data_IF_488669378314
#
_entry.id   IF_488669378314
#
_cell.length_a   1.000
_cell.length_b   1.000
_cell.length_c   1.000
_cell.angle_alpha   90.00
_cell.angle_beta   90.00
_cell.angle_gamma   90.00
#
_symmetry.space_group_name_H-M   'P 1'
#
loop_
_entity.id
_entity.type
_entity.pdbx_description
1 polymer ?
#
# COMPACT_ATOMS: atom_id res chain seq x y z
N UNK A 1 24.74 17.33 0.62
CA UNK A 1 24.73 15.73 0.39
C UNK A 1 23.67 15.67 -0.23
N UNK A 2 23.17 14.28 -1.18
CA UNK A 2 22.15 13.81 -2.16
C UNK A 2 21.40 12.77 -1.60
N UNK A 3 20.47 13.13 -0.09
CA UNK A 3 20.12 12.78 1.15
C UNK A 3 18.66 11.87 0.39
N UNK A 4 18.09 12.94 -0.19
CA UNK A 4 16.77 12.99 -1.09
C UNK A 4 15.83 12.07 -0.64
N UNK A 5 16.47 10.49 -1.10
CA UNK A 5 16.18 8.70 -1.08
C UNK A 5 15.89 8.66 0.18
N UNK A 6 17.47 8.85 1.49
CA UNK A 6 16.73 8.63 2.49
C UNK A 6 15.30 9.59 3.63
N UNK A 7 15.14 10.68 3.39
CA UNK A 7 14.38 11.03 3.46
C UNK A 7 12.78 10.53 3.12
N UNK A 8 13.00 10.52 1.70
CA UNK A 8 11.44 10.11 1.21
C UNK A 8 10.87 8.95 1.51
N UNK A 9 12.10 7.63 1.30
CA UNK A 9 11.68 6.44 1.70
C UNK A 9 11.31 6.29 2.83
N UNK A 10 13.12 6.60 3.94
CA UNK A 10 12.89 6.18 5.23
C UNK A 10 11.78 7.20 6.27
N UNK A 11 12.01 8.00 6.40
CA UNK A 11 11.85 10.00 6.96
C UNK A 11 10.47 9.65 6.74
N UNK A 12 10.00 9.85 5.75
CA UNK A 12 8.45 9.96 5.12
C UNK A 12 7.79 8.61 4.92
N UNK A 13 8.61 7.31 3.89
CA UNK A 13 7.92 6.65 3.44
C UNK A 13 7.20 5.60 4.66
N UNK A 14 8.61 4.89 5.64
CA UNK A 14 8.62 4.23 6.36
C UNK A 14 7.82 4.45 7.90
N UNK A 15 7.93 6.16 8.25
CA UNK A 15 7.54 6.63 8.97
C UNK A 15 5.37 6.67 8.70
N UNK A 16 5.40 7.32 8.09
CA UNK A 16 3.92 7.23 7.62
C UNK A 16 3.35 5.68 7.81
N UNK A 17 3.99 4.35 7.17
CA UNK A 17 3.53 3.34 7.43
C UNK A 17 3.78 2.68 8.55
N UNK A 18 4.63 3.12 9.25
CA UNK A 18 4.35 2.68 11.33
C UNK A 18 3.29 3.62 11.51
N UNK A 19 3.36 4.77 11.55
CA UNK A 19 2.01 5.81 11.75
C UNK A 19 0.80 4.85 11.41
N UNK A 20 0.62 4.62 10.64
CA UNK A 20 -0.59 3.95 10.43
C UNK A 20 -0.51 3.08 10.99
N UNK A 21 0.31 2.14 10.57
CA UNK A 21 0.37 0.62 11.93
C UNK A 21 -0.23 0.87 13.01
N UNK A 22 0.66 2.29 13.74
CA UNK A 22 0.40 2.02 15.36
C UNK A 22 -0.65 2.87 15.54
N UNK A 23 -0.84 3.86 15.02
CA UNK A 23 -2.03 4.98 15.61
C UNK A 23 -1.06 5.68 16.14
N UNK A 24 0.41 5.66 16.36
CA UNK A 24 1.20 7.06 17.13
C UNK A 24 1.16 7.66 16.22
N UNK A 25 1.90 9.06 16.65
CA UNK A 25 1.98 10.17 15.52
C UNK A 25 3.64 10.00 14.99
N UNK A 26 3.14 10.11 13.74
CA UNK A 26 4.87 10.14 13.28
C UNK A 26 5.89 11.09 13.73
N UNK A 27 5.51 12.33 14.40
CA UNK A 27 6.70 13.06 14.82
C UNK A 27 7.36 12.62 15.71
N UNK A 28 6.72 11.27 16.73
CA UNK A 28 7.09 10.99 18.09
C UNK A 28 8.21 9.75 17.42
N UNK A 29 7.88 8.72 16.45
CA UNK A 29 7.97 7.76 15.39
C UNK A 29 9.27 7.65 14.31
N UNK A 30 9.24 8.78 14.42
CA UNK A 30 10.23 9.05 12.94
C UNK A 30 11.42 8.58 13.39
N UNK A 31 11.25 8.12 11.42
CA UNK A 31 12.43 6.56 11.23
C UNK A 31 13.96 7.66 10.43
N UNK A 32 15.15 7.12 10.52
CA UNK A 32 16.25 7.75 10.37
C UNK A 32 16.61 7.76 8.81
N UNK A 33 16.94 9.09 8.01
CA UNK A 33 17.20 9.11 6.84
C UNK A 33 18.46 8.68 6.40
N UNK A 34 19.15 9.07 7.61
CA UNK A 34 21.06 8.86 8.00
C UNK A 34 20.84 7.42 7.65
N UNK A 35 20.32 6.51 8.35
CA UNK A 35 20.46 5.51 8.59
C UNK A 35 20.37 4.54 7.04
N UNK A 36 19.30 4.65 6.55
CA UNK A 36 19.11 4.02 4.66
C UNK A 36 20.19 4.99 4.37
N UNK A 37 20.28 6.50 4.42
CA UNK A 37 21.07 6.97 2.92
C UNK A 37 22.54 6.72 3.35
N UNK A 38 22.94 6.78 4.26
CA UNK A 38 24.47 6.58 4.53
C UNK A 38 24.90 4.97 4.24
N UNK A 39 24.44 3.78 3.87
CA UNK A 39 24.29 2.73 3.94
C UNK A 39 24.30 2.64 2.28
N UNK A 40 23.58 3.37 1.32
CA UNK A 40 23.42 3.04 0.27
C UNK A 40 24.03 4.34 -0.60
N UNK A 41 24.21 5.36 -0.15
CA UNK A 41 24.65 6.61 -0.98
C UNK A 41 26.28 6.53 -1.82
N UNK A 42 25.92 6.89 -2.94
CA UNK A 42 27.19 6.63 -3.98
C UNK A 42 28.44 7.95 -3.39
N UNK A 43 29.42 7.30 -3.68
CA UNK A 43 31.17 8.34 -3.56
C UNK A 43 30.20 9.67 -2.86
N UNK A 44 31.60 9.89 -2.32
CA UNK A 44 30.98 11.66 -1.98
C UNK A 44 29.95 12.19 -1.24
N UNK A 45 28.94 10.95 -0.91
CA UNK A 45 27.62 11.69 -0.32
C UNK A 45 27.09 12.25 -1.59
N UNK A 46 27.12 11.69 -2.46
CA UNK A 46 26.35 11.99 -3.82
C UNK A 46 24.70 11.21 -3.91
N UNK A 47 23.63 11.64 -4.42
CA UNK A 47 22.65 10.63 -4.77
C UNK A 47 22.83 9.01 -4.37
N UNK A 48 21.38 8.55 -4.75
CA UNK A 48 21.28 7.19 -4.77
C UNK A 48 20.49 6.53 -5.22
N UNK A 49 19.48 5.38 -5.98
CA UNK A 49 18.56 5.08 -5.98
C UNK A 49 17.23 4.21 -4.90
N UNK A 50 16.07 4.43 -5.58
CA UNK A 50 15.05 4.19 -4.90
C UNK A 50 14.87 2.80 -4.68
N UNK A 51 15.39 1.84 -5.40
CA UNK A 51 15.17 0.44 -5.79
C UNK A 51 15.99 0.98 -3.91
N UNK A 52 17.43 0.60 -4.45
CA UNK A 52 18.31 0.44 -2.89
C UNK A 52 17.89 0.79 -1.97
N UNK A 53 16.94 1.83 -1.35
CA UNK A 53 16.19 2.35 -0.46
C UNK A 53 15.54 1.04 -0.25
N UNK A 54 14.47 0.75 -0.68
CA UNK A 54 13.54 0.09 -0.55
C UNK A 54 13.95 -1.41 -0.44
N UNK A 55 15.30 -2.26 -1.11
CA UNK A 55 15.60 -3.04 -0.97
C UNK A 55 16.03 -3.01 0.51
N UNK A 56 17.09 -2.15 0.99
CA UNK A 56 17.27 -1.84 2.51
C UNK A 56 16.29 -2.13 3.19
N UNK A 57 15.26 -1.37 3.33
CA UNK A 57 14.09 -1.38 4.20
C UNK A 57 13.42 -2.79 4.52
N UNK A 58 13.22 -3.40 3.33
CA UNK A 58 12.94 -4.59 2.82
C UNK A 58 13.58 -5.82 3.72
N UNK A 59 14.96 -5.30 3.49
CA UNK A 59 15.97 -6.99 3.79
C UNK A 59 16.62 -6.43 5.37
N UNK A 60 16.69 -5.20 5.71
CA UNK A 60 17.20 -4.56 6.98
C UNK A 60 16.43 -4.10 8.03
N UNK A 61 15.57 -3.16 7.60
CA UNK A 61 14.76 -2.12 7.89
C UNK A 61 14.98 -0.95 8.29
N UNK A 62 14.60 0.09 9.19
CA UNK A 62 15.46 0.80 9.86
C UNK A 62 15.33 1.07 11.50
N UNK A 63 15.80 2.39 12.29
CA UNK A 63 15.87 2.50 13.25
C UNK A 63 15.14 4.00 13.91
N UNK A 64 14.59 4.42 14.76
CA UNK A 64 14.55 5.67 15.11
C UNK A 64 15.22 6.67 15.13
N UNK A 65 14.36 7.67 14.11
CA UNK A 65 15.46 8.81 13.95
C UNK A 65 16.85 9.20 15.22
N UNK A 66 16.01 8.96 16.73
CA UNK A 66 17.25 9.42 17.86
C UNK A 66 18.33 8.12 18.12
N UNK A 67 18.12 6.99 17.52
CA UNK A 67 18.81 6.50 17.44
C UNK A 67 20.34 6.09 16.54
N UNK A 68 19.85 7.03 15.08
CA UNK A 68 20.80 7.21 14.25
C UNK A 68 20.80 8.41 13.27
N UNK A 69 21.28 10.01 14.34
CA UNK A 69 20.31 11.14 14.18
C UNK A 69 21.01 11.24 12.78
N UNK A 70 20.81 12.36 11.75
CA UNK A 70 20.57 13.16 10.27
C UNK A 70 21.88 14.06 10.60
N UNK A 71 22.94 14.01 9.77
CA UNK A 71 24.25 15.56 9.67
C UNK A 71 24.18 15.60 8.26
N UNK A 72 24.01 16.51 7.92
CA UNK A 72 24.37 16.97 7.00
C UNK A 72 25.96 17.43 6.42
N UNK A 73 27.09 17.16 7.57
CA UNK A 73 28.31 17.03 7.50
C UNK A 73 29.15 16.03 6.79
N UNK A 74 28.27 14.86 6.91
CA UNK A 74 28.98 13.44 6.46
C UNK A 74 28.17 12.35 6.32
N UNK A 75 28.02 11.23 5.45
CA UNK A 75 27.64 10.38 4.98
C UNK A 75 28.10 9.49 5.66
N UNK A 76 29.46 8.95 6.14
CA UNK A 76 30.17 8.04 6.42
C UNK A 76 30.21 7.43 6.89
N UNK A 77 29.09 7.91 8.69
CA UNK A 77 28.73 6.97 9.88
C UNK A 77 27.91 5.65 9.10
N UNK A 78 28.75 4.42 9.51
CA UNK A 78 27.58 3.44 9.30
C UNK A 78 27.28 2.96 10.40
N UNK A 79 26.35 2.13 10.49
CA UNK A 79 25.70 1.77 11.88
C UNK A 79 26.50 0.34 12.43
N UNK A 80 26.39 0.03 13.27
CA UNK A 80 27.15 -0.68 14.27
C UNK A 80 26.35 -1.99 13.85
N UNK A 81 26.58 -3.00 14.16
CA UNK A 81 25.50 -4.63 14.08
C UNK A 81 24.41 -4.38 15.39
N UNK A 82 24.61 -3.65 16.27
CA UNK A 82 23.75 -3.54 17.46
C UNK A 82 22.39 -2.86 16.90
N UNK A 83 22.67 -2.04 15.86
CA UNK A 83 21.71 -0.95 15.18
C UNK A 83 21.22 -1.83 13.92
N UNK A 84 21.81 -2.74 13.42
CA UNK A 84 21.24 -3.78 12.48
C UNK A 84 20.26 -4.23 12.73
N UNK A 85 20.53 -4.78 14.12
CA UNK A 85 19.85 -6.13 15.30
C UNK A 85 18.21 -5.60 15.18
N UNK A 86 18.35 -4.13 15.61
CA UNK A 86 17.14 -3.43 16.16
C UNK A 86 16.55 -2.74 14.87
N UNK A 87 17.16 -2.82 14.18
CA UNK A 87 16.41 -2.50 12.21
C UNK A 87 15.63 -3.67 12.13
N UNK A 88 15.72 -4.50 12.09
CA UNK A 88 15.26 -5.95 11.94
C UNK A 88 13.37 -6.22 12.39
N UNK A 89 13.83 -4.84 13.65
CA UNK A 89 12.34 -5.13 13.93
C UNK A 89 11.15 -3.81 13.22
N UNK A 90 11.92 -3.47 12.43
CA UNK A 90 11.36 -2.20 11.57
C UNK A 90 11.32 -2.13 9.89
N UNK A 91 11.21 -3.76 9.55
CA UNK A 91 11.21 -3.91 8.16
C UNK A 91 9.95 -3.69 7.60
N UNK A 92 10.38 -3.41 6.39
CA UNK A 92 8.63 -2.86 5.02
C UNK A 92 8.67 -4.43 4.49
N UNK A 93 7.33 -4.71 4.48
CA UNK A 93 7.03 -6.25 3.61
C UNK A 93 7.31 -6.17 2.34
N UNK A 94 7.69 -5.22 1.79
CA UNK A 94 8.41 -4.89 0.35
C UNK A 94 7.62 -3.56 -0.36
N UNK A 95 7.85 -3.41 -1.62
CA UNK A 95 7.52 -2.41 -2.74
C UNK A 95 7.08 -2.42 -3.85
N UNK A 96 6.09 -2.14 -4.48
CA UNK A 96 6.14 -2.54 -5.96
C UNK A 96 6.32 -1.78 -6.92
N UNK A 97 6.54 -1.37 -8.33
CA UNK A 97 7.09 -0.56 -9.23
C UNK A 97 5.75 -0.03 -9.75
N UNK A 98 5.55 1.05 -9.84
CA UNK A 98 4.14 1.68 -10.33
C UNK A 98 4.61 2.59 -11.76
N UNK A 99 6.16 2.37 -11.78
CA UNK A 99 6.06 3.12 -13.46
C UNK A 99 6.10 1.89 -14.51
N UNK A 100 5.63 2.13 -15.81
CA UNK A 100 6.00 0.48 -16.33
C UNK A 100 7.58 0.59 -17.17
N UNK A 101 8.16 -0.68 -17.34
CA UNK A 101 9.26 -0.85 -17.55
C UNK A 101 9.30 -0.34 -18.99
N UNK A 102 9.90 0.66 -19.83
CA UNK A 102 10.42 1.23 -20.92
C UNK A 102 10.88 1.93 -21.13
N UNK A 103 11.41 2.22 -22.28
CA UNK A 103 12.11 3.92 -22.87
C UNK A 103 10.98 4.84 -22.19
N UNK A 104 9.82 4.53 -22.55
CA UNK A 104 8.80 5.28 -21.61
C UNK A 104 8.16 5.45 -20.32
N UNK A 105 8.67 5.82 -19.35
CA UNK A 105 8.38 5.79 -17.85
C UNK A 105 7.13 6.25 -17.79
N UNK A 106 6.18 5.98 -18.03
CA UNK A 106 4.41 6.09 -17.83
C UNK A 106 4.03 5.51 -16.12
N UNK A 107 3.67 6.75 -15.79
CA UNK A 107 3.06 6.48 -14.55
C UNK A 107 1.55 5.87 -14.65
N UNK A 108 1.69 4.86 -14.33
CA UNK A 108 0.34 4.33 -13.49
C UNK A 108 -0.05 5.41 -12.45
N UNK A 109 -1.37 6.47 -12.56
CA UNK A 109 -1.95 6.90 -11.68
C UNK A 109 -2.97 6.30 -11.50
N UNK A 110 -3.40 4.99 -11.69
CA UNK A 110 -4.62 3.88 -10.83
C UNK A 110 -4.05 3.53 -9.94
N UNK A 111 -3.07 2.61 -10.36
CA UNK A 111 -2.06 1.70 -9.45
C UNK A 111 -1.71 2.60 -8.36
N UNK A 112 -1.20 4.17 -8.47
CA UNK A 112 -0.67 4.95 -7.30
C UNK A 112 -2.11 5.27 -6.29
N UNK A 113 -3.16 5.93 -7.20
CA UNK A 113 -4.57 5.63 -6.03
C UNK A 113 -5.02 4.44 -5.65
N UNK A 114 -4.56 3.50 -6.40
CA UNK A 114 -4.87 2.58 -4.83
C UNK A 114 -4.27 1.85 -4.18
N UNK A 115 -2.75 2.52 -4.17
CA UNK A 115 -2.14 1.73 -3.14
C UNK A 115 -1.73 2.93 -2.20
N UNK A 116 -2.50 4.38 -2.33
CA UNK A 116 -3.13 5.29 -1.39
C UNK A 116 -3.86 4.85 -0.57
N UNK A 117 -4.76 4.26 -1.12
CA UNK A 117 -6.46 4.02 -0.79
C UNK A 117 -6.59 2.92 0.08
N UNK A 118 -4.96 2.22 0.24
CA UNK A 118 -4.61 1.44 1.11
C UNK A 118 -4.23 1.66 2.41
N UNK A 119 -3.92 3.09 2.53
CA UNK A 119 -3.12 3.51 3.47
C UNK A 119 -1.71 3.12 3.46
N UNK A 120 -0.84 3.39 2.56
CA UNK A 120 0.09 3.12 2.09
C UNK A 120 0.42 3.91 1.47
N UNK A 121 1.94 4.59 1.56
CA UNK A 121 2.79 5.73 0.81
C UNK A 121 3.13 5.31 -0.31
N UNK A 122 3.90 6.16 -1.29
CA UNK A 122 4.23 6.13 -2.33
C UNK A 122 5.89 6.70 -2.75
N UNK A 123 6.65 6.17 -2.72
CA UNK A 123 7.77 6.65 -3.15
C UNK A 123 7.98 7.27 -4.42
N UNK A 124 8.44 8.17 -4.28
CA UNK A 124 8.55 8.51 -6.28
C UNK A 124 10.04 9.62 -6.29
N UNK A 125 10.39 9.00 -7.53
CA UNK A 125 11.65 10.23 -7.96
C UNK A 125 11.15 11.12 -9.07
N UNK A 126 10.85 12.14 -8.78
CA UNK A 126 10.41 13.43 -10.15
C UNK A 126 11.74 14.10 -10.17
N UNK A 127 11.51 14.87 -11.62
CA UNK A 127 11.97 15.90 -12.33
C UNK A 127 11.93 17.38 -11.47
N UNK A 128 12.95 18.10 -10.98
CA UNK A 128 12.45 18.82 -10.07
C UNK A 128 13.38 20.22 -10.25
N UNK A 129 13.39 21.80 -10.19
CA UNK A 129 13.84 22.15 -10.60
C UNK A 129 12.65 23.56 -10.72
N UNK A 130 13.62 25.17 -11.58
CA UNK A 130 12.31 25.62 -11.81
C UNK A 130 11.50 26.54 -10.78
N UNK A 131 10.22 26.22 -10.79
CA UNK A 131 9.05 27.26 -10.03
C UNK A 131 8.51 25.89 -9.01
N UNK A 132 8.99 24.90 -9.25
CA UNK A 132 9.03 23.66 -7.97
C UNK A 132 10.36 23.97 -7.04
N UNK A 133 11.48 24.50 -6.94
CA UNK A 133 12.51 24.67 -6.33
C UNK A 133 12.08 26.61 -5.67
N UNK A 134 12.02 26.88 -6.26
CA UNK A 134 11.77 28.64 -6.11
C UNK A 134 10.98 29.28 -5.84
N UNK A 135 9.34 29.18 -6.02
CA UNK A 135 7.95 29.82 -6.20
C UNK A 135 6.96 29.07 -5.15
N UNK A 136 7.49 27.67 -4.22
CA UNK A 136 6.78 27.64 -3.62
C UNK A 136 6.14 27.33 -2.48
N UNK A 137 7.01 28.36 -1.68
CA UNK A 137 7.13 29.06 -0.52
C UNK A 137 5.60 29.66 -0.53
N UNK A 138 4.67 29.13 1.14
CA UNK A 138 2.91 29.57 1.20
C UNK A 138 2.16 28.65 0.06
N UNK A 139 2.35 28.38 -1.30
CA UNK A 139 1.30 27.56 -2.00
C UNK A 139 1.55 26.37 -1.31
N UNK A 140 0.07 25.98 -1.69
CA UNK A 140 -0.36 24.63 -1.27
C UNK A 140 -0.59 23.79 -2.35
N UNK A 141 -0.50 24.31 -3.59
CA UNK A 141 -0.57 23.60 -4.81
C UNK A 141 0.51 23.73 -6.08
N UNK A 142 1.51 22.96 -6.53
CA UNK A 142 2.36 23.34 -7.61
C UNK A 142 1.81 23.01 -9.29
N UNK A 143 1.63 24.47 -10.05
CA UNK A 143 1.19 24.19 -11.19
C UNK A 143 2.32 25.05 -11.83
N UNK A 144 3.21 23.71 -13.21
CA UNK A 144 4.46 24.31 -13.76
C UNK A 144 3.83 25.68 -14.37
N UNK A 145 4.55 26.82 -14.69
CA UNK A 145 5.04 27.11 -16.30
C UNK A 145 5.62 26.92 -17.00
N UNK A 146 5.09 27.94 -18.30
CA UNK A 146 6.31 27.30 -19.74
C UNK A 146 7.39 26.89 -19.22
N UNK A 147 8.10 27.27 -18.82
CA UNK A 147 9.51 27.32 -19.38
C UNK A 147 10.22 25.87 -17.95
N UNK A 148 9.90 25.51 -16.97
CA UNK A 148 9.22 24.23 -16.50
C UNK A 148 9.45 23.14 -17.69
N UNK A 149 8.42 23.11 -17.99
CA UNK A 149 8.46 21.87 -19.40
C UNK A 149 9.30 21.85 -19.97
N UNK A 150 10.21 22.33 -20.49
CA UNK A 150 11.33 22.67 -21.22
C UNK A 150 12.46 21.58 -20.21
N UNK A 151 12.39 21.62 -18.79
CA UNK A 151 13.29 20.99 -17.63
C UNK A 151 14.42 21.71 -17.46
N UNK A 152 15.07 22.49 -18.24
CA UNK A 152 16.44 22.92 -17.77
C UNK A 152 16.47 23.09 -16.57
N UNK A 153 17.73 22.40 -16.21
CA UNK A 153 18.39 23.00 -14.80
C UNK A 153 17.98 21.95 -13.75
N UNK A 154 16.79 20.97 -14.50
CA UNK A 154 16.21 20.43 -13.45
C UNK A 154 17.03 18.85 -12.97
N UNK A 155 16.88 18.45 -11.84
CA UNK A 155 17.49 17.02 -11.36
C UNK A 155 16.68 16.35 -10.68
N UNK A 156 16.86 14.78 -10.48
CA UNK A 156 16.11 14.37 -9.69
C UNK A 156 15.93 14.20 -8.53
N UNK A 157 14.80 14.00 -8.00
CA UNK A 157 14.72 14.16 -6.53
C UNK A 157 13.56 13.37 -6.17
N UNK A 158 13.82 12.53 -4.75
CA UNK A 158 13.11 12.02 -3.90
C UNK A 158 12.04 12.33 -3.11
N UNK A 159 11.17 12.27 -3.09
CA UNK A 159 9.69 12.39 -2.19
C UNK A 159 8.87 11.35 -1.96
N UNK A 160 7.50 11.45 -1.38
CA UNK A 160 6.81 10.69 -0.77
C UNK A 160 5.71 11.32 -1.19
N UNK A 161 4.28 10.34 -2.56
CA UNK A 161 2.82 10.78 -2.13
C UNK A 161 2.23 10.26 -1.08
N UNK A 162 1.13 11.02 -0.29
CA UNK A 162 0.42 10.98 0.80
C UNK A 162 -0.90 10.82 0.67
N UNK A 163 -1.31 11.30 -0.03
CA UNK A 163 -2.85 11.31 -0.75
C UNK A 163 -3.36 11.55 -1.98
N UNK A 164 -4.15 11.82 -2.29
CA UNK A 164 -4.62 12.16 -3.38
C UNK A 164 -6.33 12.60 -3.16
N UNK A 165 -6.98 13.05 -4.37
CA UNK A 165 -8.66 13.80 -4.17
C UNK A 165 -8.92 14.04 -6.23
N UNK A 166 -9.35 13.18 -6.38
CA UNK A 166 -9.82 12.84 -7.28
C UNK A 166 -10.45 14.66 -8.08
N UNK A 167 -10.85 15.29 -7.46
CA UNK A 167 -11.93 16.33 -7.26
C UNK A 167 -11.08 17.71 -7.61
N UNK A 168 -9.90 17.28 -6.79
CA UNK A 168 -8.85 18.61 -7.19
C UNK A 168 -8.78 19.07 -8.23
N UNK A 169 -8.37 20.32 -8.96
CA UNK A 169 -8.89 20.95 -10.08
C UNK A 169 -9.73 20.97 -11.09
N UNK A 170 -11.04 20.86 -10.62
CA UNK A 170 -12.09 20.70 -10.89
C UNK A 170 -12.26 19.14 -11.71
N UNK A 171 -12.14 18.18 -11.33
CA UNK A 171 -12.18 17.22 -11.61
C UNK A 171 -10.85 16.74 -12.29
N UNK A 172 -9.92 17.30 -12.34
CA UNK A 172 -8.94 16.90 -13.06
C UNK A 172 -8.17 15.84 -12.13
N UNK A 173 -8.10 15.87 -11.10
CA UNK A 173 -7.39 15.15 -9.58
C UNK A 173 -6.17 15.47 -9.61
N UNK A 174 -5.85 15.34 -8.14
CA UNK A 174 -4.39 15.66 -7.70
C UNK A 174 -3.83 14.42 -6.75
N UNK A 175 -2.51 14.59 -6.70
CA UNK A 175 -1.64 14.11 -6.01
C UNK A 175 -1.03 15.20 -4.49
N UNK A 176 -1.20 14.46 -3.37
CA UNK A 176 -0.60 15.36 -2.75
C UNK A 176 1.15 14.65 -2.06
N UNK A 177 2.63 15.60 -2.22
CA UNK A 177 3.39 15.40 -1.97
C UNK A 177 3.43 15.66 -0.71
N UNK A 178 4.53 14.63 0.02
CA UNK A 178 5.09 15.41 1.06
C UNK A 178 7.29 15.05 1.10
N UNK A 179 7.69 16.59 1.00
CA UNK A 179 9.08 16.56 0.83
C UNK A 179 9.48 17.14 1.94
N UNK A 180 10.89 17.01 1.36
CA UNK A 180 12.16 17.07 2.80
C UNK A 180 12.67 18.27 2.78
N UNK A 181 12.01 19.64 2.68
CA UNK A 181 13.03 20.91 1.79
C UNK A 181 12.53 22.15 2.87
N UNK A 182 11.74 21.16 4.58
CA UNK A 182 11.14 22.22 5.76
C UNK A 182 9.51 22.42 5.26
N UNK A 183 9.13 23.18 6.46
CA UNK A 183 8.03 24.04 6.01
C UNK A 183 7.60 24.99 5.46
N UNK A 184 8.49 25.63 4.98
CA UNK A 184 8.94 27.17 4.14
C UNK A 184 8.38 26.38 2.71
N UNK A 185 9.33 24.89 2.25
CA UNK A 185 8.05 24.82 0.67
C UNK A 185 7.08 24.22 0.46
N UNK A 186 6.12 24.94 0.21
CA UNK A 186 5.02 24.19 -0.22
C UNK A 186 3.69 24.91 1.29
N UNK A 187 3.28 24.60 1.58
CA UNK A 187 2.06 24.12 2.82
C UNK A 187 2.83 23.24 3.87
N UNK A 188 3.60 23.97 4.85
CA UNK A 188 4.09 23.02 6.14
C UNK A 188 5.04 21.72 5.23
N UNK A 189 6.10 22.00 3.95
CA UNK A 189 6.42 21.07 3.53
C UNK A 189 5.49 20.21 2.70
N UNK A 190 4.70 20.49 2.30
CA UNK A 190 3.30 19.38 1.67
C UNK A 190 2.90 20.23 0.19
N UNK A 191 2.59 19.78 -0.88
CA UNK A 191 2.20 20.77 -2.14
C UNK A 191 1.16 19.61 -3.30
N UNK A 192 -0.20 20.04 -3.35
CA UNK A 192 -0.39 19.42 -4.64
C UNK A 192 -0.27 19.23 -5.77
N UNK A 193 -0.19 18.42 -6.38
CA UNK A 193 0.25 18.36 -7.91
C UNK A 193 -0.75 17.43 -8.64
N UNK A 194 -1.14 18.34 -9.80
CA UNK A 194 -2.22 17.62 -11.02
C UNK A 194 -1.89 16.28 -11.39
N UNK A 195 -2.61 15.44 -11.50
CA UNK A 195 -2.14 13.80 -12.14
C UNK A 195 -1.58 13.99 -13.58
N UNK A 196 -2.15 14.73 -14.44
CA UNK A 196 -1.20 15.32 -14.95
C UNK A 196 0.40 15.93 -15.11
N UNK A 197 0.20 17.08 -14.18
CA UNK A 197 2.02 17.68 -14.07
C UNK A 197 2.81 16.03 -13.73
N UNK A 198 1.77 15.95 -12.18
CA UNK A 198 2.55 14.50 -11.85
C UNK A 198 3.18 13.33 -13.00
N UNK A 199 2.51 12.99 -14.03
CA UNK A 199 2.76 11.87 -14.85
C UNK A 199 3.61 12.64 -15.65
N UNK A 200 3.95 14.03 -16.15
CA UNK A 200 4.74 14.76 -16.96
C UNK A 200 6.04 14.72 -16.16
N UNK A 201 6.28 14.80 -15.15
CA UNK A 201 7.66 14.89 -14.32
C UNK A 201 8.21 14.00 -13.29
N UNK A 202 7.15 12.66 -13.27
CA UNK A 202 7.76 11.76 -12.34
C UNK A 202 8.15 10.90 -13.16
N UNK A 203 9.53 10.21 -12.87
CA UNK A 203 10.77 9.22 -13.60
C UNK A 203 10.05 7.83 -12.96
N UNK A 204 9.98 7.71 -11.56
CA UNK A 204 9.75 6.61 -11.27
C UNK A 204 8.80 6.66 -10.05
N UNK A 205 7.82 5.79 -9.60
CA UNK A 205 7.38 5.67 -8.38
C UNK A 205 7.10 3.67 -8.03
N UNK A 206 6.86 3.86 -6.50
CA UNK A 206 7.36 2.59 -5.95
C UNK A 206 6.42 2.62 -4.80
N UNK A 207 4.95 1.55 -5.23
CA UNK A 207 3.86 2.11 -4.09
C UNK A 207 4.93 0.96 -2.86
N UNK A 208 4.88 1.65 -1.41
CA UNK A 208 4.88 0.57 -0.47
C UNK A 208 3.96 -0.37 -0.07
N UNK A 209 4.50 -1.59 0.30
CA UNK A 209 2.96 -2.75 0.87
C UNK A 209 2.70 -2.09 2.22
N UNK A 210 0.67 -2.36 2.34
CA UNK A 210 0.52 -2.12 3.46
C UNK A 210 0.84 -2.85 4.08
N UNK A 211 1.09 -2.39 5.68
CA UNK A 211 1.13 -3.09 6.86
C UNK A 211 -0.17 -3.15 7.67
N UNK A 212 -0.57 -4.48 8.13
CA UNK A 212 -2.09 -4.64 8.87
C UNK A 212 -1.56 -3.65 10.44
N UNK A 213 -2.80 -2.83 10.66
CA UNK A 213 -2.84 -1.89 11.58
C UNK A 213 -3.11 -2.86 12.79
N UNK A 214 -2.16 -2.14 14.24
CA UNK A 214 -2.28 -2.92 15.07
C UNK A 214 -3.16 -3.12 16.05
N UNK A 215 -4.09 -1.67 15.87
CA UNK A 215 -5.23 -1.44 16.44
C UNK A 215 -6.12 -2.46 15.46
N UNK A 216 -6.49 -3.00 14.71
CA UNK A 216 -7.34 -3.80 14.21
C UNK A 216 -6.86 -5.00 14.52
N UNK A 217 -5.83 -5.08 14.44
CA UNK A 217 -5.14 -6.45 15.06
C UNK A 217 -6.14 -7.12 16.50
N UNK A 218 -6.60 -6.66 17.27
CA UNK A 218 -7.85 -7.00 18.18
C UNK A 218 -9.02 -6.80 17.61
N UNK A 219 -9.61 -6.67 16.33
CA UNK A 219 -10.77 -6.51 15.34
C UNK A 219 -10.86 -7.47 14.81
N UNK A 220 -11.10 -8.65 14.44
CA UNK A 220 -11.56 -9.08 13.34
C UNK A 220 -12.40 -8.47 12.52
N UNK A 221 -12.57 -8.02 11.46
CA UNK A 221 -13.21 -7.58 10.48
C UNK A 221 -13.46 -8.51 9.19
N UNK A 222 -13.99 -9.38 9.00
CA UNK A 222 -14.30 -10.39 7.55
C UNK A 222 -15.74 -9.67 7.04
N UNK A 223 -15.77 -9.74 5.87
CA UNK A 223 -17.00 -9.66 4.85
C UNK A 223 -16.75 -11.36 4.08
N UNK A 224 -18.22 -11.95 4.05
CA UNK A 224 -18.72 -13.02 3.16
C UNK A 224 -19.26 -12.14 2.21
N UNK A 225 -19.64 -12.95 1.45
CA UNK A 225 -20.88 -12.78 0.06
C UNK A 225 -20.74 -13.98 -1.11
N UNK A 226 -21.66 -14.17 -1.38
CA UNK A 226 -21.55 -15.16 -2.82
C UNK A 226 -21.53 -14.43 -4.15
N UNK A 227 -20.95 -14.56 -4.86
CA UNK A 227 -20.71 -14.56 -6.33
C UNK A 227 -21.20 -15.44 -7.31
N UNK A 228 -22.33 -15.04 -7.74
CA UNK A 228 -22.82 -15.41 -9.42
C UNK A 228 -21.96 -15.47 -9.99
N UNK A 229 -21.43 -16.87 -10.82
CA UNK A 229 -21.10 -16.97 -11.63
C UNK A 229 -20.44 -16.30 -13.20
N UNK A 230 -21.73 -16.22 -13.44
CA UNK A 230 -22.23 -15.50 -14.58
C UNK A 230 -22.04 -14.20 -14.83
N UNK A 231 -22.99 -13.48 -13.81
CA UNK A 231 -22.86 -12.36 -13.99
C UNK A 231 -22.10 -11.31 -12.98
N UNK A 232 -20.77 -11.98 -12.85
CA UNK A 232 -19.88 -11.54 -11.35
C UNK A 232 -20.49 -10.63 -10.17
N UNK A 233 -22.22 -10.55 -10.33
CA UNK A 233 -22.35 -9.76 -9.34
C UNK A 233 -22.48 -10.65 -8.09
N UNK A 234 -22.43 -9.67 -7.17
CA UNK A 234 -22.70 -10.51 -5.05
C UNK A 234 -24.38 -10.67 -5.67
N UNK A 235 -24.36 -12.04 -4.92
CA UNK A 235 -26.36 -12.24 -4.44
C UNK A 235 -26.25 -11.81 -2.96
N UNK A 236 -27.08 -11.28 -2.82
CA UNK A 236 -27.61 -10.74 -1.57
C UNK A 236 -28.12 -11.66 -0.94
N UNK A 237 -27.28 -11.21 0.43
CA UNK A 237 -27.42 -12.12 1.88
C UNK A 237 -28.11 -11.12 2.42
N UNK A 238 -29.27 -11.71 3.31
CA UNK A 238 -30.28 -10.88 4.74
C UNK A 238 -29.92 -12.21 5.83
N UNK A 239 -29.51 -11.14 6.96
CA UNK A 239 -29.52 -11.65 8.22
C UNK A 239 -30.67 -12.10 8.77
N UNK A 240 -30.58 -13.71 8.96
CA UNK A 240 -31.62 -14.23 9.78
C UNK A 240 -31.31 -14.49 11.30
N UNK A 241 -30.15 -13.73 12.23
CA UNK A 241 -29.95 -13.92 13.16
C UNK A 241 -28.81 -15.08 13.57
N UNK A 242 -28.04 -15.29 15.01
CA UNK A 242 -26.87 -15.78 15.14
C UNK A 242 -26.13 -16.31 13.96
N UNK A 243 -25.39 -15.19 13.44
CA UNK A 243 -24.28 -15.25 11.97
C UNK A 243 -24.89 -16.42 10.83
N UNK A 244 -26.19 -16.41 10.77
CA UNK A 244 -26.97 -16.99 9.75
C UNK A 244 -27.26 -16.24 8.94
N UNK A 245 -27.27 -16.14 7.83
CA UNK A 245 -28.00 -15.28 6.36
C UNK A 245 -27.78 -16.08 5.60
N UNK A 246 -29.21 -15.61 4.82
CA UNK A 246 -29.81 -16.53 3.45
C UNK A 246 -29.93 -15.45 2.06
N UNK A 247 -29.72 -15.81 1.43
CA UNK A 247 -30.13 -15.03 0.44
C UNK A 247 -31.53 -14.88 0.18
N UNK A 248 -31.29 -13.16 -0.53
CA UNK A 248 -32.32 -12.26 -1.01
C UNK A 248 -33.42 -12.57 -1.67
N UNK A 249 -33.23 -13.55 -2.73
CA UNK A 249 -33.57 -14.71 -3.40
C UNK A 249 -33.67 -15.82 -3.69
N UNK A 250 -34.40 -16.67 -4.28
CA UNK A 250 -34.20 -18.02 -4.33
C UNK A 250 -32.80 -17.97 -5.46
N UNK A 251 -32.19 -19.18 -5.31
CA UNK A 251 -31.42 -19.41 -6.51
C UNK A 251 -31.85 -20.35 -7.26
N UNK A 252 -31.58 -20.23 -8.24
CA UNK A 252 -32.15 -21.25 -9.23
C UNK A 252 -31.51 -22.67 -9.54
N UNK A 253 -31.85 -23.52 -9.82
CA UNK A 253 -31.06 -24.95 -9.74
C UNK A 253 -30.39 -25.06 -11.39
N UNK A 254 -29.09 -25.52 -10.14
CA UNK A 254 -28.09 -25.09 -11.97
C UNK A 254 -27.20 -23.88 -11.89
N UNK A 255 -27.72 -22.97 -11.32
CA UNK A 255 -27.11 -21.94 -10.84
C UNK A 255 -25.66 -22.13 -10.25
N UNK A 256 -24.98 -21.41 -11.01
CA UNK A 256 -23.13 -21.59 -10.52
C UNK A 256 -22.70 -20.26 -9.41
N UNK A 257 -22.04 -20.35 -8.08
CA UNK A 257 -21.58 -19.32 -7.51
C UNK A 257 -20.13 -19.69 -6.55
N UNK A 258 -19.78 -18.82 -6.32
CA UNK A 258 -18.28 -18.79 -5.30
C UNK A 258 -18.92 -18.32 -4.08
N UNK A 259 -18.21 -18.73 -2.89
CA UNK A 259 -17.77 -17.62 -1.60
C UNK A 259 -16.59 -17.04 -2.09
N UNK A 260 -17.00 -15.50 -1.53
CA UNK A 260 -16.10 -14.13 -1.70
C UNK A 260 -16.16 -13.96 0.10
N UNK A 261 -14.47 -13.93 0.65
CA UNK A 261 -14.04 -13.65 1.82
C UNK A 261 -13.02 -12.70 1.83
N UNK A 262 -13.62 -11.46 2.36
CA UNK A 262 -12.55 -10.32 2.64
C UNK A 262 -12.08 -10.27 4.05
N UNK A 263 -10.90 -10.28 4.52
CA UNK A 263 -9.91 -10.32 5.83
C UNK A 263 -9.06 -9.30 5.49
N UNK A 264 -9.43 -8.59 7.30
CA UNK A 264 -8.30 -7.41 7.16
C UNK A 264 -7.20 -8.13 8.35
N UNK A 265 -6.99 -9.46 8.59
CA UNK A 265 -6.01 -9.86 9.60
C UNK A 265 -5.98 -11.29 8.96
N UNK A 266 -4.81 -11.74 9.02
CA UNK A 266 -4.25 -12.88 9.18
C UNK A 266 -5.17 -13.88 10.03
N UNK A 267 -5.67 -15.14 9.24
CA UNK A 267 -6.64 -15.53 9.85
C UNK A 267 -6.10 -17.29 9.58
N UNK A 268 -7.06 -18.05 9.95
CA UNK A 268 -7.33 -19.43 9.37
C UNK A 268 -8.88 -19.44 9.16
N UNK A 269 -9.16 -20.11 7.41
CA UNK A 269 -10.18 -20.32 6.69
C UNK A 269 -10.51 -21.78 6.82
N UNK A 270 -11.72 -22.12 7.22
CA UNK A 270 -12.31 -23.44 7.07
C UNK A 270 -13.75 -22.94 5.75
N UNK A 271 -13.94 -23.56 4.99
CA UNK A 271 -15.69 -23.74 4.73
C UNK A 271 -15.94 -24.92 4.48
N UNK A 272 -17.21 -25.43 4.59
CA UNK A 272 -18.17 -26.30 4.36
C UNK A 272 -18.85 -26.29 4.04
N UNK A 273 -19.39 -27.77 3.58
CA UNK A 273 -20.89 -27.59 3.08
C UNK A 273 -21.59 -28.79 4.04
N UNK A 274 -22.97 -28.48 4.35
CA UNK A 274 -23.65 -29.59 4.91
C UNK A 274 -25.02 -30.42 3.94
N UNK A 275 -24.99 -31.40 3.78
CA UNK A 275 -25.94 -31.59 3.17
C UNK A 275 -27.16 -32.64 3.58
N UNK A 276 -28.21 -32.29 2.99
CA UNK A 276 -29.93 -33.04 4.01
C UNK A 276 -29.72 -33.91 4.59
N UNK A 277 -28.87 -35.18 4.35
CA UNK A 277 -28.58 -35.97 4.92
C UNK A 277 -28.09 -35.91 6.03
N UNK A 278 -27.81 -34.94 6.76
CA UNK A 278 -26.35 -34.22 7.76
C UNK A 278 -25.19 -34.76 7.55
N UNK A 279 -24.58 -35.33 6.47
CA UNK A 279 -23.30 -35.44 6.05
C UNK A 279 -22.70 -34.26 5.99
N UNK A 280 -21.28 -33.57 6.27
CA UNK A 280 -20.83 -32.86 5.61
C UNK A 280 -19.30 -32.59 5.01
N UNK A 281 -18.91 -32.04 3.88
CA UNK A 281 -17.92 -32.12 3.51
C UNK A 281 -17.20 -30.82 3.43
N UNK A 282 -15.48 -30.95 3.50
CA UNK A 282 -14.72 -29.95 3.39
C UNK A 282 -14.44 -29.01 1.91
N UNK A 283 -15.18 -27.83 1.90
CA UNK A 283 -14.72 -27.34 0.79
C UNK A 283 -13.75 -26.41 0.57
N UNK A 284 -12.37 -25.89 1.66
CA UNK A 284 -11.58 -25.49 1.87
C UNK A 284 -10.84 -25.72 3.39
N UNK A 285 -9.89 -26.08 4.28
CA UNK A 285 -8.68 -26.49 2.22
C UNK A 285 -9.56 -27.21 1.75
N UNK A 286 -8.30 -27.18 0.01
CA UNK A 286 -9.13 -28.68 -0.43
C UNK A 286 -8.66 -29.38 -0.32
N UNK A 287 -7.78 -30.08 0.44
CA UNK A 287 -6.57 -31.39 0.68
C UNK A 287 -6.58 -31.31 2.33
N UNK A 288 -6.38 -32.59 2.78
CA UNK A 288 -5.87 -32.19 4.12
C UNK A 288 -4.47 -32.14 4.54
N UNK A 289 -3.81 -31.57 3.17
CA UNK A 289 -2.22 -31.08 2.74
C UNK A 289 -1.84 -29.28 2.68
N UNK A 290 -3.22 -29.01 1.89
CA UNK A 290 -3.21 -27.81 2.12
C UNK A 290 -3.52 -26.89 3.70
N UNK A 291 -3.10 -25.72 4.05
CA UNK A 291 -3.12 -25.41 5.18
C UNK A 291 -4.35 -24.30 5.05
N UNK A 292 -5.27 -24.21 6.01
CA UNK A 292 -5.85 -23.07 6.23
C UNK A 292 -5.34 -21.58 6.43
N UNK A 293 -4.07 -21.31 6.34
CA UNK A 293 -3.45 -20.57 7.22
C UNK A 293 -3.91 -19.37 5.75
N UNK A 294 -3.88 -18.27 5.96
CA UNK A 294 -4.61 -17.02 5.19
C UNK A 294 -3.55 -15.86 5.77
N UNK A 295 -2.08 -16.46 4.83
CA UNK A 295 -1.14 -15.00 5.68
C UNK A 295 -1.35 -14.20 4.77
N UNK A 296 -2.10 -13.42 4.36
CA UNK A 296 -2.59 -12.34 3.31
C UNK A 296 -3.79 -12.09 3.49
N UNK A 297 -3.93 -10.69 3.69
CA UNK A 297 -4.84 -9.86 3.80
C UNK A 297 -5.44 -9.46 2.85
N UNK A 298 -7.18 -9.60 2.26
CA UNK A 298 -8.12 -9.17 1.38
C UNK A 298 -8.49 -9.98 0.66
N UNK A 299 -9.08 -9.85 -0.60
CA UNK A 299 -10.31 -10.90 -0.84
C UNK A 299 -9.49 -12.06 -1.42
N UNK A 300 -10.62 -13.17 -1.42
CA UNK A 300 -9.97 -14.45 -1.72
C UNK A 300 -11.92 -14.77 -2.34
N UNK A 301 -11.79 -15.97 -3.22
CA UNK A 301 -12.63 -16.40 -3.89
C UNK A 301 -12.64 -17.68 -3.67
N UNK A 302 -13.40 -18.88 -3.08
CA UNK A 302 -13.76 -20.08 -3.13
C UNK A 302 -15.22 -20.71 -3.98
N UNK A 303 -14.67 -22.16 -4.26
CA UNK A 303 -13.45 -22.55 -4.76
C UNK A 303 -12.48 -21.74 -5.91
N UNK A 304 -11.74 -21.96 -5.64
CA UNK A 304 -11.11 -21.45 -7.17
C UNK A 304 -10.94 -21.74 -8.11
N UNK A 305 -10.57 -23.11 -8.70
CA UNK A 305 -10.62 -23.59 -9.82
C UNK A 305 -12.03 -24.51 -10.17
N UNK A 306 -13.26 -24.54 -9.52
CA UNK A 306 -14.37 -24.50 -9.44
C UNK A 306 -15.52 -23.59 -9.03
N UNK A 307 -16.67 -23.91 -9.15
CA UNK A 307 -18.07 -23.57 -9.10
C UNK A 307 -19.06 -24.08 -8.23
N UNK A 308 -19.47 -23.96 -6.89
CA UNK A 308 -20.52 -24.35 -6.28
C UNK A 308 -21.66 -24.46 -7.10
N UNK A 309 -22.35 -25.27 -7.62
CA UNK A 309 -23.68 -25.49 -8.08
C UNK A 309 -24.89 -25.82 -7.41
N UNK A 310 -25.85 -25.14 -7.71
CA UNK A 310 -27.34 -25.14 -6.99
C UNK A 310 -28.28 -26.04 -7.27
N UNK A 311 -28.15 -27.85 -6.52
CA UNK A 311 -28.59 -28.90 -7.27
C UNK A 311 -29.94 -29.33 -6.81
N UNK A 312 -30.73 -30.37 -7.10
CA UNK A 312 -32.31 -30.74 -6.64
C UNK A 312 -32.23 -31.24 -5.27
N UNK A 313 -31.18 -31.54 -4.89
CA UNK A 313 -31.54 -32.25 -3.70
C UNK A 313 -31.69 -31.69 -2.02
N UNK A 314 -32.99 -31.43 -1.64
CA UNK A 314 -33.66 -30.74 -0.32
C UNK A 314 -34.08 -29.54 -0.87
N UNK A 315 -34.13 -28.35 0.09
CA UNK A 315 -34.45 -27.28 0.19
C UNK A 315 -33.74 -26.05 -0.07
N UNK A 316 -32.73 -25.67 0.81
CA UNK A 316 -31.80 -25.35 1.12
C UNK A 316 -30.48 -26.24 1.39
N UNK A 317 -29.28 -25.24 0.37
CA UNK A 317 -27.88 -25.67 0.76
C UNK A 317 -27.43 -24.87 1.81
N UNK A 318 -26.56 -25.24 2.66
CA UNK A 318 -25.70 -24.81 4.12
C UNK A 318 -23.95 -24.64 3.62
N UNK A 319 -23.69 -23.49 3.51
CA UNK A 319 -22.04 -23.48 3.96
C UNK A 319 -22.04 -22.58 5.31
N UNK A 320 -21.12 -23.90 5.83
CA UNK A 320 -20.43 -22.93 6.80
C UNK A 320 -19.18 -22.43 6.26
N UNK A 321 -19.20 -20.78 7.48
CA UNK A 321 -17.32 -20.70 7.54
C UNK A 321 -17.14 -20.18 8.92
N UNK A 322 -16.04 -21.02 9.41
CA UNK A 322 -15.08 -20.64 10.23
C UNK A 322 -14.11 -19.86 10.05
N UNK A 323 -14.29 -18.83 10.36
CA UNK A 323 -12.66 -18.01 10.67
C UNK A 323 -12.05 -17.64 11.93
#
# INVERSE_FOLDING_TARGET
QGSCVGWGSTYNGRTILESVRTGQNPDEIAFSPAFTYNQIGLEDCQGTYITKAVELLSNTGSVPYNSFPYTDQSCQKQPDNRLLQDASKFKMKGATRLTMNGDDYTVDVNAIRQNLARNAPVIIGMSVGGSFMHDMEGKDYWQPNREDYGKIGFGGHCMCLIGYDDKYFENDGAFLIQNSWGPKWGKNGKAWVSYKDFVEFTNEAYGIDAMPSLQDQNKMDVSIALIDKESKQEISLTEKGNNVFGSSSNLKIGQKFKVKITNNVECYIYIFGKETDNSSYVLFPYTAKHSAYCGITGTRIFPRDYSMEVDKVGNNDVIGVLI
#
